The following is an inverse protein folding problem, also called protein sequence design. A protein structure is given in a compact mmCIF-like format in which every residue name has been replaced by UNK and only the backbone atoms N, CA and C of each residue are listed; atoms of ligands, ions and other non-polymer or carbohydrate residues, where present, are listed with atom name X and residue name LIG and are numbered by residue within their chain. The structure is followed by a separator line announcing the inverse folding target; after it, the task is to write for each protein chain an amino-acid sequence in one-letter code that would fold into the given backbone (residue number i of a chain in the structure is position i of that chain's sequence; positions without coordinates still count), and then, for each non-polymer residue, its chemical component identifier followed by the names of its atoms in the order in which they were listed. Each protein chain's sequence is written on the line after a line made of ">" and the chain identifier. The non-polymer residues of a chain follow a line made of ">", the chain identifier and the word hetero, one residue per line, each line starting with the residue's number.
data_IF_686783008762
#
_entry.id   IF_686783008762
#
_cell.length_a   1.000
_cell.length_b   1.000
_cell.length_c   1.000
_cell.angle_alpha   90.00
_cell.angle_beta   90.00
_cell.angle_gamma   90.00
#
_symmetry.space_group_name_H-M   'P 1'
#
loop_
_entity.id
_entity.type
_entity.pdbx_description
1 polymer ?
#
# COMPACT_ATOMS: atom_id res chain seq x y z
N UNK A 1 28.37 15.09 -20.55
CA UNK A 1 29.41 16.28 -20.35
C UNK A 1 29.96 16.88 -19.62
N UNK A 2 28.60 16.54 -18.18
CA UNK A 2 29.41 16.99 -17.10
C UNK A 2 30.09 15.68 -16.42
N UNK A 3 29.65 14.58 -17.25
CA UNK A 3 30.85 13.43 -16.32
C UNK A 3 31.49 13.26 -16.68
N UNK A 4 31.99 14.06 -18.13
CA UNK A 4 32.97 13.75 -18.63
C UNK A 4 33.93 14.65 -18.45
N UNK A 5 33.52 15.93 -17.76
CA UNK A 5 34.37 17.00 -17.02
C UNK A 5 34.86 16.39 -15.73
N UNK A 6 33.97 14.99 -15.01
CA UNK A 6 34.22 14.92 -13.54
C UNK A 6 35.10 13.90 -14.13
N UNK A 7 35.58 12.96 -14.81
CA UNK A 7 36.25 12.08 -14.82
C UNK A 7 37.61 12.81 -15.71
N UNK A 8 38.03 13.47 -15.88
CA UNK A 8 39.23 14.27 -16.10
C UNK A 8 39.50 15.25 -15.61
N UNK A 9 38.40 15.26 -14.29
CA UNK A 9 38.80 16.39 -13.21
C UNK A 9 40.09 16.43 -12.25
N UNK A 10 40.66 14.95 -12.32
CA UNK A 10 41.90 14.71 -11.65
C UNK A 10 43.47 15.45 -12.76
N UNK A 11 43.12 14.93 -13.88
CA UNK A 11 44.19 15.50 -14.71
C UNK A 11 44.41 17.04 -15.51
N UNK A 12 42.65 17.82 -15.13
CA UNK A 12 42.89 19.28 -15.61
C UNK A 12 41.73 19.97 -14.98
N UNK A 13 42.48 20.99 -14.77
CA UNK A 13 41.26 22.23 -14.24
C UNK A 13 39.91 22.45 -14.61
N UNK A 14 38.50 21.46 -13.42
CA UNK A 14 37.35 21.91 -13.86
C UNK A 14 37.15 23.61 -15.29
N UNK A 15 37.50 24.24 -14.55
CA UNK A 15 37.41 25.80 -14.96
C UNK A 15 38.00 26.03 -16.63
N UNK A 16 39.05 25.62 -16.66
CA UNK A 16 39.34 25.33 -18.22
C UNK A 16 38.69 24.55 -19.09
N UNK A 17 37.82 23.01 -18.67
CA UNK A 17 37.37 22.42 -19.21
C UNK A 17 35.69 22.80 -19.14
N UNK A 18 35.18 23.70 -18.45
CA UNK A 18 34.10 24.10 -18.70
C UNK A 18 34.05 25.48 -19.56
N UNK A 19 35.27 26.09 -19.52
CA UNK A 19 35.02 26.99 -20.50
C UNK A 19 35.44 26.58 -21.93
N UNK A 20 36.25 25.52 -22.11
CA UNK A 20 36.48 24.84 -23.26
C UNK A 20 35.20 24.60 -24.11
N UNK A 21 34.49 23.63 -22.95
CA UNK A 21 32.83 23.14 -23.22
C UNK A 21 31.47 23.68 -23.40
N UNK A 22 31.98 25.36 -23.21
CA UNK A 22 31.09 26.23 -23.11
C UNK A 22 29.89 26.27 -22.12
N UNK A 23 30.17 25.33 -20.96
CA UNK A 23 29.62 24.87 -19.92
C UNK A 23 29.79 26.00 -18.88
N UNK A 24 28.80 26.34 -17.82
CA UNK A 24 28.94 27.19 -16.57
C UNK A 24 29.38 26.64 -15.55
N UNK A 25 30.42 27.08 -14.69
CA UNK A 25 30.97 26.42 -13.61
C UNK A 25 29.90 26.45 -12.84
N UNK A 26 28.96 26.59 -12.93
CA UNK A 26 27.62 26.48 -11.50
C UNK A 26 27.14 25.30 -12.01
N UNK A 27 26.62 25.25 -13.20
CA UNK A 27 25.68 24.16 -13.44
C UNK A 27 26.48 23.13 -13.26
N UNK A 28 28.03 22.90 -13.43
CA UNK A 28 29.09 21.44 -12.91
C UNK A 28 28.76 21.13 -11.61
N UNK A 29 29.18 22.75 -10.63
CA UNK A 29 28.99 22.21 -9.16
C UNK A 29 27.80 21.59 -8.82
N UNK A 30 26.42 21.75 -9.28
CA UNK A 30 25.56 21.71 -8.92
C UNK A 30 24.46 20.69 -9.36
N UNK A 31 25.50 20.19 -10.81
CA UNK A 31 25.70 18.84 -10.85
C UNK A 31 25.98 17.43 -10.40
N UNK A 32 27.35 18.41 -9.84
CA UNK A 32 28.22 17.13 -8.90
C UNK A 32 27.58 17.14 -7.43
N UNK A 33 26.86 18.09 -6.97
CA UNK A 33 26.56 18.23 -5.58
C UNK A 33 25.30 18.80 -5.47
N UNK A 34 24.19 18.06 -6.00
CA UNK A 34 22.66 18.68 -5.62
C UNK A 34 22.37 18.39 -4.55
N UNK A 35 21.71 19.79 -3.88
CA UNK A 35 20.95 20.16 -2.73
C UNK A 35 19.84 19.74 -2.78
N UNK A 36 20.03 18.53 -2.34
CA UNK A 36 18.16 17.93 -1.87
C UNK A 36 17.20 19.32 -1.78
N UNK A 37 16.27 19.31 -2.97
CA UNK A 37 15.24 20.52 -2.73
C UNK A 37 14.46 20.50 -1.42
N UNK A 38 14.18 21.65 -0.61
CA UNK A 38 13.75 21.95 0.70
C UNK A 38 12.19 20.69 0.74
N UNK A 39 11.40 20.12 -0.84
CA UNK A 39 10.83 19.49 -1.24
C UNK A 39 10.79 17.96 -0.97
N UNK A 40 12.34 17.84 -1.44
CA UNK A 40 12.87 16.32 -1.70
C UNK A 40 13.31 16.33 0.02
N UNK A 41 13.74 17.08 0.71
CA UNK A 41 14.34 16.65 1.94
C UNK A 41 13.00 16.02 3.32
N UNK A 42 11.45 17.05 2.48
CA UNK A 42 10.61 16.94 3.13
C UNK A 42 9.63 15.36 2.89
N UNK A 43 10.06 15.26 1.71
CA UNK A 43 9.33 14.04 1.13
C UNK A 43 10.63 12.46 1.64
N UNK A 44 11.61 12.82 1.73
CA UNK A 44 12.52 11.69 2.56
C UNK A 44 12.09 11.62 4.05
N UNK A 45 11.84 12.93 4.61
CA UNK A 45 11.54 12.04 5.90
C UNK A 45 10.42 11.97 6.37
N UNK A 46 9.37 12.09 5.57
CA UNK A 46 7.85 11.53 4.95
C UNK A 46 7.43 9.88 4.85
N UNK A 47 8.81 9.53 3.86
CA UNK A 47 9.16 8.35 3.50
C UNK A 47 9.29 7.23 5.21
N UNK A 48 10.54 7.97 5.70
CA UNK A 48 10.97 7.38 6.85
C UNK A 48 9.32 6.87 7.68
N UNK A 49 8.70 8.09 8.04
CA UNK A 49 7.30 8.29 8.80
C UNK A 49 6.48 7.00 8.25
N UNK A 50 6.20 7.35 6.89
CA UNK A 50 5.12 5.97 5.99
C UNK A 50 5.55 4.36 6.68
N UNK A 51 7.57 4.43 6.57
CA UNK A 51 7.58 3.42 6.52
C UNK A 51 7.74 2.60 8.23
N UNK A 52 7.75 3.24 8.99
CA UNK A 52 7.69 2.91 10.25
C UNK A 52 6.18 2.59 10.49
N UNK A 53 4.89 3.35 10.27
CA UNK A 53 3.78 3.54 9.96
C UNK A 53 3.37 1.57 9.76
N UNK A 54 4.00 2.09 8.86
CA UNK A 54 3.16 0.52 7.70
C UNK A 54 3.97 -0.60 8.22
N UNK A 55 5.04 -0.46 8.82
CA UNK A 55 5.81 -1.71 9.56
C UNK A 55 5.19 -1.93 11.34
N UNK A 56 4.94 -0.91 11.59
CA UNK A 56 3.89 -1.01 13.32
C UNK A 56 2.69 -1.73 13.05
N UNK A 57 2.37 -1.25 12.27
CA UNK A 57 0.77 -2.07 11.41
C UNK A 57 0.89 -3.12 10.57
N UNK A 58 2.10 -3.90 10.73
CA UNK A 58 2.32 -5.56 10.09
C UNK A 58 1.98 -5.45 8.62
N UNK A 59 2.53 -4.22 8.32
CA UNK A 59 2.03 -4.13 6.14
C UNK A 59 0.71 -3.43 6.34
N UNK A 60 -0.55 -3.87 6.98
CA UNK A 60 -2.02 -3.84 6.84
C UNK A 60 -2.48 -2.46 6.43
N UNK A 61 -1.46 -1.38 6.77
CA UNK A 61 -2.25 0.09 6.26
C UNK A 61 -2.27 0.53 4.98
N UNK A 62 -3.08 0.43 3.97
CA UNK A 62 -3.08 1.41 3.08
C UNK A 62 -3.04 2.87 3.06
N UNK A 63 -2.95 3.79 1.71
CA UNK A 63 -2.82 5.01 2.01
C UNK A 63 -3.73 5.65 2.99
N UNK A 64 -5.12 5.75 2.92
CA UNK A 64 -5.74 6.21 4.30
C UNK A 64 -5.63 6.34 5.60
N UNK A 65 -5.53 4.83 5.81
CA UNK A 65 -5.25 4.44 7.40
C UNK A 65 -3.69 5.46 7.38
N UNK A 66 -2.83 5.21 6.83
CA UNK A 66 -1.60 5.81 6.50
C UNK A 66 -1.44 6.98 6.84
N UNK A 67 -2.52 7.97 5.97
CA UNK A 67 -3.23 9.29 6.19
C UNK A 67 -3.76 9.53 7.39
N UNK A 68 -4.20 8.98 7.95
CA UNK A 68 -4.90 9.17 9.41
C UNK A 68 -3.70 9.13 10.71
N UNK A 69 -3.37 8.18 10.30
CA UNK A 69 -1.82 8.27 11.60
C UNK A 69 -0.76 9.27 11.13
N UNK A 70 -0.42 9.71 10.03
CA UNK A 70 0.34 10.87 9.94
C UNK A 70 0.16 12.03 9.89
N UNK A 71 -1.52 12.15 9.89
CA UNK A 71 -1.84 13.61 10.52
C UNK A 71 -2.58 13.95 11.91
N UNK A 72 -2.10 12.55 12.46
CA UNK A 72 -2.29 12.55 14.54
C UNK A 72 -0.97 12.99 14.70
N UNK A 73 0.25 12.44 13.85
CA UNK A 73 1.32 12.93 14.21
C UNK A 73 1.84 14.47 14.34
N UNK A 74 1.28 14.57 12.88
CA UNK A 74 1.93 15.82 12.37
C UNK A 74 0.78 17.02 12.40
N UNK A 75 0.09 17.04 13.21
CA UNK A 75 -0.63 17.87 14.10
C UNK A 75 -0.47 18.95 14.85
N UNK A 76 0.66 18.35 15.83
CA UNK A 76 1.14 19.54 16.75
C UNK A 76 2.09 20.05 16.07
N UNK A 77 2.86 19.44 14.88
CA UNK A 77 3.77 20.46 13.88
C UNK A 77 3.31 21.17 12.86
N UNK A 78 1.70 21.21 13.08
CA UNK A 78 0.95 22.47 12.18
C UNK A 78 1.26 21.77 10.58
N UNK A 79 1.64 20.44 10.22
CA UNK A 79 2.10 20.38 9.01
C UNK A 79 0.83 19.11 8.52
N UNK A 80 0.29 19.56 7.31
CA UNK A 80 -0.74 18.36 6.61
C UNK A 80 0.20 17.21 5.50
N UNK A 81 -0.61 16.39 5.43
CA UNK A 81 0.01 15.51 3.95
C UNK A 81 -1.28 15.25 3.10
N UNK A 82 -1.16 15.11 1.99
CA UNK A 82 -2.39 15.13 1.45
C UNK A 82 -2.36 13.71 1.04
N UNK A 83 -3.25 12.92 0.93
CA UNK A 83 -3.37 11.64 0.61
C UNK A 83 -2.58 11.00 -1.00
N UNK A 84 -3.12 11.77 -1.57
CA UNK A 84 -2.30 11.74 -2.84
C UNK A 84 -0.81 11.78 -2.64
N UNK A 85 -0.37 12.62 -2.34
CA UNK A 85 1.56 12.91 -1.90
C UNK A 85 1.89 11.02 -1.18
N UNK A 86 1.00 11.04 0.06
CA UNK A 86 1.53 9.59 0.32
C UNK A 86 0.90 8.48 -0.63
N UNK A 87 0.06 8.23 -1.31
CA UNK A 87 -0.23 7.10 -2.71
C UNK A 87 1.49 7.51 -3.59
N UNK A 88 1.65 8.76 -3.94
CA UNK A 88 2.58 8.80 -4.41
C UNK A 88 4.26 8.10 -3.73
N UNK A 89 4.46 8.61 -2.42
CA UNK A 89 5.35 8.16 -1.46
C UNK A 89 5.39 6.99 -1.73
N UNK A 90 4.40 6.09 -1.59
CA UNK A 90 4.23 4.74 -1.37
C UNK A 90 4.30 3.88 -2.49
N UNK A 91 4.33 4.36 -3.56
CA UNK A 91 4.58 3.90 -4.97
C UNK A 91 6.24 4.05 -5.12
N UNK A 92 6.77 5.25 -4.87
CA UNK A 92 8.06 5.19 -5.07
C UNK A 92 8.62 4.45 -3.90
N UNK A 93 8.21 3.87 -3.01
CA UNK A 93 8.97 3.10 -2.05
C UNK A 93 8.42 1.22 -2.00
N UNK A 94 7.62 1.24 -3.14
CA UNK A 94 7.59 -0.19 -3.88
C UNK A 94 6.59 -1.05 -2.50
N UNK A 95 5.49 0.09 -1.75
CA UNK A 95 4.99 -0.70 -0.69
C UNK A 95 3.65 -0.82 -0.84
N UNK A 96 2.67 -1.73 -0.70
CA UNK A 96 1.50 -1.98 -0.71
C UNK A 96 0.58 -2.78 0.48
N UNK A 97 -0.74 -2.34 0.55
CA UNK A 97 -1.35 -2.43 1.62
C UNK A 97 -1.55 -4.15 1.48
N UNK A 98 -0.96 -5.25 2.35
CA UNK A 98 -0.72 -6.23 2.79
C UNK A 98 -2.56 -7.04 3.55
N UNK A 99 -3.63 -7.19 2.81
CA UNK A 99 -4.89 -8.10 3.15
C UNK A 99 -4.11 -9.29 3.67
N UNK A 100 -4.15 -9.68 4.35
CA UNK A 100 -3.88 -10.76 5.26
C UNK A 100 -5.18 -11.25 5.27
N UNK A 101 -5.13 -13.21 4.40
CA UNK A 101 -6.63 -13.54 5.06
C UNK A 101 -7.22 -13.59 5.99
N UNK A 102 -8.22 -13.36 6.81
CA UNK A 102 -8.92 -13.84 7.89
C UNK A 102 -8.27 -15.34 8.31
N UNK A 103 -7.72 -15.70 9.08
CA UNK A 103 -7.35 -16.83 9.62
C UNK A 103 -8.60 -17.62 10.20
N UNK A 104 -8.92 -18.83 8.89
CA UNK A 104 -9.97 -19.45 9.24
C UNK A 104 -9.56 -20.64 10.40
N UNK A 105 -10.35 -20.63 11.52
CA UNK A 105 -9.81 -22.00 12.09
C UNK A 105 -10.14 -23.14 11.12
N UNK A 106 -9.07 -24.13 11.49
CA UNK A 106 -9.03 -25.34 10.44
C UNK A 106 -10.27 -25.89 11.73
N UNK A 107 -11.08 -26.42 11.10
CA UNK A 107 -12.15 -27.15 11.91
C UNK A 107 -11.44 -28.31 12.76
N UNK A 108 -11.50 -28.33 13.91
CA UNK A 108 -10.77 -29.58 14.09
C UNK A 108 -11.75 -30.83 14.28
N UNK A 109 -12.61 -30.57 13.81
CA UNK A 109 -13.52 -31.67 13.40
C UNK A 109 -12.46 -32.70 12.85
N UNK A 110 -11.82 -33.76 13.16
CA UNK A 110 -11.64 -35.19 13.19
C UNK A 110 -12.47 -35.83 12.14
N UNK A 111 -13.50 -35.44 12.06
CA UNK A 111 -14.40 -36.12 10.87
C UNK A 111 -14.19 -35.76 9.42
N UNK A 112 -13.69 -36.70 8.67
CA UNK A 112 -13.60 -36.63 7.49
C UNK A 112 -14.94 -35.98 6.95
N UNK A 113 -14.92 -35.16 6.49
CA UNK A 113 -15.81 -34.69 5.46
C UNK A 113 -16.45 -35.18 4.28
N UNK A 114 -17.40 -35.87 4.17
CA UNK A 114 -17.67 -36.49 3.13
C UNK A 114 -17.82 -35.61 1.85
N UNK A 115 -17.03 -35.54 1.19
CA UNK A 115 -16.83 -34.64 -0.21
C UNK A 115 -18.01 -35.26 -1.01
N UNK A 116 -19.07 -34.23 -0.96
CA UNK A 116 -20.34 -34.28 -2.13
C UNK A 116 -20.25 -34.11 -3.30
N UNK A 117 -20.22 -34.70 -4.67
CA UNK A 117 -20.00 -33.72 -5.60
C UNK A 117 -20.89 -32.57 -5.41
N UNK A 118 -20.76 -31.42 -5.68
CA UNK A 118 -20.89 -30.45 -5.84
C UNK A 118 -21.96 -30.46 -7.60
N UNK A 119 -22.67 -30.68 -7.22
CA UNK A 119 -24.01 -31.14 -8.57
C UNK A 119 -24.76 -29.63 -8.75
N UNK A 120 -24.62 -28.68 -8.29
CA UNK A 120 -24.82 -27.55 -8.78
C UNK A 120 -23.53 -26.61 -10.04
N UNK A 121 -22.20 -26.75 -9.46
CA UNK A 121 -21.36 -25.96 -10.54
C UNK A 121 -21.59 -24.81 -10.75
N UNK A 122 -22.13 -24.24 -10.20
CA UNK A 122 -22.68 -22.29 -10.25
C UNK A 122 -23.63 -22.48 -11.04
N UNK A 123 -24.32 -23.59 -12.12
CA UNK A 123 -25.09 -23.13 -12.78
C UNK A 123 -26.70 -22.73 -11.94
N UNK A 124 -27.25 -22.30 -11.77
CA UNK A 124 -28.66 -21.40 -11.35
C UNK A 124 -29.88 -21.49 -12.46
N UNK A 125 -29.74 -22.08 -13.65
CA UNK A 125 -30.63 -22.18 -14.60
C UNK A 125 -31.40 -22.99 -14.24
N UNK A 126 -32.52 -22.81 -14.42
CA UNK A 126 -34.31 -23.76 -13.77
C UNK A 126 -35.43 -23.78 -14.98
N UNK A 127 -36.13 -24.78 -15.13
CA UNK A 127 -37.26 -24.38 -16.47
C UNK A 127 -38.50 -24.54 -15.77
N UNK A 128 -38.62 -24.76 -14.19
CA UNK A 128 -39.55 -24.57 -13.78
C UNK A 128 -39.79 -24.84 -12.05
N UNK A 129 -40.78 -24.37 -10.68
CA UNK A 129 -40.40 -24.59 -9.88
C UNK A 129 -39.76 -25.71 -9.58
N UNK A 130 -39.44 -25.99 -8.65
CA UNK A 130 -38.55 -27.02 -7.30
C UNK A 130 -37.24 -27.88 -7.85
N UNK A 131 -37.10 -27.19 -8.98
CA UNK A 131 -35.37 -27.84 -9.31
C UNK A 131 -34.54 -27.52 -8.71
N UNK A 132 -33.99 -26.61 -8.19
CA UNK A 132 -32.74 -26.08 -7.30
C UNK A 132 -33.44 -25.52 -6.01
N UNK A 133 -32.43 -25.99 -5.09
CA UNK A 133 -33.40 -25.09 -3.92
C UNK A 133 -31.71 -24.79 -3.11
N UNK A 134 -32.11 -23.23 -2.73
CA UNK A 134 -30.44 -22.85 -2.07
C UNK A 134 -31.21 -22.50 -0.35
N UNK A 135 -30.13 -23.03 0.80
CA UNK A 135 -31.09 -22.93 1.39
C UNK A 135 -29.66 -21.98 2.51
N UNK A 136 -29.94 -20.67 3.35
CA UNK A 136 -28.43 -19.59 3.86
C UNK A 136 -29.28 -19.75 5.33
N UNK A 137 -28.46 -20.18 6.25
CA UNK A 137 -28.65 -19.85 7.74
C UNK A 137 -27.63 -19.36 8.55
N UNK A 138 -28.39 -18.10 8.69
CA UNK A 138 -27.63 -16.45 9.57
C UNK A 138 -28.16 -16.38 11.12
N UNK A 139 -27.01 -16.25 11.51
CA UNK A 139 -26.78 -15.78 12.99
C UNK A 139 -27.10 -14.44 13.32
N UNK A 140 -28.53 -14.43 14.08
CA UNK A 140 -28.78 -12.78 14.13
C UNK A 140 -28.49 -12.83 15.49
N UNK A 141 -27.74 -11.86 16.41
CA UNK A 141 -28.08 -11.49 17.69
C UNK A 141 -28.97 -10.44 18.28
N UNK A 142 -30.00 -10.75 19.08
CA UNK A 142 -31.24 -10.03 19.66
C UNK A 142 -30.85 -9.54 20.70
N UNK A 143 -31.47 -8.50 21.06
CA UNK A 143 -31.28 -7.97 21.94
C UNK A 143 -32.45 -8.59 23.23
N UNK A 144 -33.02 -9.04 23.53
CA UNK A 144 -33.97 -9.69 24.28
C UNK A 144 -33.54 -11.24 24.38
N UNK A 145 -33.11 -12.02 23.47
CA UNK A 145 -32.97 -13.66 23.14
C UNK A 145 -31.80 -13.80 23.19
N UNK A 146 -30.62 -13.32 22.88
CA UNK A 146 -29.89 -13.26 22.60
C UNK A 146 -29.50 -13.67 21.51
N UNK A 147 -28.58 -14.93 20.65
CA UNK A 147 -28.45 -15.54 19.45
C UNK A 147 -29.53 -16.11 18.93
N UNK A 148 -30.10 -15.68 18.03
CA UNK A 148 -30.91 -16.50 17.55
C UNK A 148 -30.40 -17.10 15.50
N UNK A 149 -31.54 -18.20 15.16
CA UNK A 149 -30.89 -18.62 14.24
C UNK A 149 -32.07 -18.11 12.99
N UNK A 150 -32.02 -17.79 11.45
CA UNK A 150 -33.00 -17.59 10.73
C UNK A 150 -32.16 -18.54 9.62
N UNK A 151 -33.05 -19.32 9.38
CA UNK A 151 -32.97 -20.44 7.70
C UNK A 151 -33.89 -19.71 6.73
N UNK A 152 -33.43 -19.54 5.73
CA UNK A 152 -34.13 -19.38 4.31
C UNK A 152 -33.78 -20.20 3.43
N UNK A 153 -35.01 -20.75 2.55
CA UNK A 153 -35.19 -21.34 1.63
C UNK A 153 -35.26 -20.87 0.21
N UNK A 154 -34.57 -20.50 -0.88
CA UNK A 154 -34.91 -19.95 -1.93
C UNK A 154 -34.92 -21.01 -3.30
#
# INVERSE_FOLDING_TARGET
>A
MFDYIHQESHHHQVTKMCRILGVSRAQYYRYRSPKPSKRRAEDADLKQRILRIFAEFKQRYGVMKIHHELNLELQPLQRRCSPRRISRLMKELDIHSVTVNKWKAASASKTKVEQRPNLLKQDFSTTGLNQKWTADMTYIQTKRNGWCYLSTIM
#
